data_IF_566067905051
#
_entry.id   IF_566067905051
#
_cell.length_a   1.000
_cell.length_b   1.000
_cell.length_c   1.000
_cell.angle_alpha   90.00
_cell.angle_beta   90.00
_cell.angle_gamma   90.00
#
_symmetry.space_group_name_H-M   'P 1'
#
loop_
_entity.id
_entity.type
_entity.pdbx_description
1 polymer ?
#
# COMPACT_ATOMS: atom_id res chain seq x y z
N UNK A 1 -16.80 -1.46 3.04
CA UNK A 1 -15.16 -1.81 2.79
C UNK A 1 -14.58 -0.38 2.43
N UNK A 2 -15.89 0.26 1.29
CA UNK A 2 -15.73 1.53 0.68
C UNK A 2 -15.27 2.40 1.39
N UNK A 3 -16.55 2.22 2.87
CA UNK A 3 -16.10 3.16 4.13
C UNK A 3 -14.84 2.93 4.93
N UNK A 4 -14.25 1.95 4.82
CA UNK A 4 -12.86 2.01 5.83
C UNK A 4 -11.87 2.89 5.06
N UNK A 5 -11.94 2.34 3.48
CA UNK A 5 -10.97 3.65 3.00
C UNK A 5 -10.97 5.09 2.88
N UNK A 6 -12.33 5.85 2.89
CA UNK A 6 -12.87 6.59 3.07
C UNK A 6 -12.56 7.31 4.37
N UNK A 7 -12.98 6.46 5.15
CA UNK A 7 -12.86 7.03 6.40
C UNK A 7 -10.92 6.90 7.05
N UNK A 8 -9.91 6.13 6.47
CA UNK A 8 -9.02 6.34 5.95
C UNK A 8 -8.11 7.38 5.55
N UNK A 9 -8.76 7.40 4.52
CA UNK A 9 -8.22 9.10 3.53
C UNK A 9 -8.74 10.39 4.33
N UNK A 10 -9.67 10.74 5.28
CA UNK A 10 -10.02 11.38 5.68
C UNK A 10 -9.79 11.56 7.02
N UNK A 11 -9.41 10.63 8.13
CA UNK A 11 -8.92 10.40 9.34
C UNK A 11 -7.52 9.95 9.45
N UNK A 12 -6.84 8.88 8.75
CA UNK A 12 -6.02 8.31 8.53
C UNK A 12 -4.21 8.88 8.16
N UNK A 13 -4.80 9.99 7.41
CA UNK A 13 -3.92 10.28 6.82
C UNK A 13 -3.09 9.22 5.38
N UNK A 14 -4.26 8.87 5.41
CA UNK A 14 -3.94 7.73 4.12
C UNK A 14 -2.61 8.33 3.14
N UNK A 15 -1.64 7.37 2.92
CA UNK A 15 -0.71 7.25 1.63
C UNK A 15 -1.48 6.40 0.48
N UNK A 16 -1.58 7.54 -0.62
CA UNK A 16 -1.89 6.42 -1.79
C UNK A 16 -0.34 6.15 -2.72
N UNK A 17 -0.05 4.94 -3.01
CA UNK A 17 1.30 4.87 -3.62
C UNK A 17 0.59 4.17 -5.20
N UNK A 18 0.69 5.11 -6.03
CA UNK A 18 0.30 4.66 -7.52
C UNK A 18 1.23 4.68 -8.51
N UNK A 19 2.47 3.45 -7.91
CA UNK A 19 3.63 3.38 -8.63
C UNK A 19 3.70 1.60 -8.61
N UNK A 20 3.67 1.34 -9.78
CA UNK A 20 3.68 -0.35 -9.81
C UNK A 20 4.29 -1.14 -9.27
N UNK A 21 4.14 -1.97 -7.96
CA UNK A 21 4.78 -2.71 -7.05
C UNK A 21 4.52 -3.42 -7.21
N UNK A 22 5.87 -4.55 -7.09
CA UNK A 22 5.82 -5.98 -6.95
C UNK A 22 5.28 -6.75 -5.58
N UNK A 23 4.41 -7.58 -5.67
CA UNK A 23 3.06 -8.10 -4.44
C UNK A 23 4.44 -8.57 -3.43
N UNK A 24 5.47 -9.64 -3.78
CA UNK A 24 6.28 -10.61 -3.18
C UNK A 24 7.33 -10.02 -2.56
N UNK A 25 8.20 -9.07 -3.12
CA UNK A 25 9.28 -8.18 -2.68
C UNK A 25 8.62 -6.28 -2.20
N UNK A 26 8.57 -6.20 -3.05
CA UNK A 26 8.33 -4.85 -2.77
C UNK A 26 7.19 -3.98 -1.58
N UNK A 27 5.72 -4.58 -1.92
CA UNK A 27 4.65 -4.07 -1.37
C UNK A 27 5.12 -4.47 0.46
N UNK A 28 5.14 -5.60 0.50
CA UNK A 28 5.58 -5.96 2.10
C UNK A 28 6.84 -5.82 2.73
N UNK A 29 7.82 -4.87 1.85
CA UNK A 29 9.04 -4.42 2.26
C UNK A 29 8.98 -2.75 2.88
N UNK A 30 8.05 -2.17 1.84
CA UNK A 30 7.47 -1.12 2.35
C UNK A 30 6.69 -0.72 2.92
N UNK A 31 5.73 -1.94 3.34
CA UNK A 31 4.49 -1.56 4.52
C UNK A 31 5.77 -2.16 5.83
N UNK A 32 6.59 -3.24 6.05
CA UNK A 32 7.39 -3.39 6.88
C UNK A 32 8.60 -1.71 7.60
N UNK A 33 8.70 -1.08 6.56
CA UNK A 33 9.15 -0.14 6.70
C UNK A 33 8.82 0.84 7.30
N UNK A 34 7.36 1.19 6.48
CA UNK A 34 6.42 2.44 7.21
C UNK A 34 5.93 2.06 8.42
N UNK A 35 5.60 0.97 9.08
CA UNK A 35 5.13 0.62 10.17
C UNK A 35 6.15 0.84 11.58
N UNK A 36 7.75 0.82 11.50
CA UNK A 36 8.37 1.11 11.92
C UNK A 36 8.30 2.61 12.10
N UNK A 37 8.03 3.40 11.73
CA UNK A 37 7.75 4.85 11.62
C UNK A 37 7.14 5.32 12.72
N UNK A 38 7.72 6.41 13.60
CA UNK A 38 6.72 6.47 15.19
C UNK A 38 5.62 7.21 14.30
N UNK A 39 5.74 7.99 13.21
CA UNK A 39 4.36 8.53 12.64
C UNK A 39 3.86 7.64 11.42
N UNK A 40 3.73 6.63 11.45
CA UNK A 40 3.67 5.33 10.85
C UNK A 40 2.22 5.66 10.10
N UNK A 41 1.85 5.65 8.82
CA UNK A 41 0.85 5.86 8.21
C UNK A 41 -0.14 4.30 7.20
N UNK A 42 -1.21 4.17 7.24
CA UNK A 42 -2.43 3.18 6.52
C UNK A 42 -1.76 3.98 5.12
N UNK A 43 -1.20 2.57 3.97
CA UNK A 43 -0.94 2.74 2.83
C UNK A 43 -1.82 1.92 1.75
N UNK A 44 -2.27 2.61 0.84
CA UNK A 44 -2.73 2.44 -0.07
C UNK A 44 -1.99 2.13 -1.48
N UNK A 45 -2.28 0.97 -2.14
CA UNK A 45 -1.39 0.43 -3.55
C UNK A 45 -2.53 -0.11 -4.06
N UNK A 46 -2.14 0.80 -5.15
CA UNK A 46 -3.16 0.98 -6.47
C UNK A 46 -3.12 0.08 -7.83
N UNK A 47 -1.62 -0.18 -7.96
CA UNK A 47 -1.42 -0.79 -8.93
C UNK A 47 -0.41 -2.14 -8.29
N UNK A 48 -1.14 -2.92 -8.10
CA UNK A 48 0.08 -4.39 -7.78
C UNK A 48 0.20 -5.00 -8.80
N UNK A 49 1.60 -5.70 -8.66
CA UNK A 49 2.18 -6.42 -9.99
C UNK A 49 2.33 -7.58 -9.24
N UNK A 50 2.71 -8.91 -9.78
CA UNK A 50 3.29 -10.31 -9.71
C UNK A 50 4.32 -10.04 -10.65
N UNK A 51 5.57 -9.93 -10.77
CA UNK A 51 6.63 -10.08 -11.63
C UNK A 51 6.80 -11.31 -12.27
N UNK A 52 6.92 -12.02 -10.67
CA UNK A 52 7.30 -13.98 -11.14
C UNK A 52 6.20 -14.26 -12.44
N UNK A 53 5.21 -14.13 -11.63
CA UNK A 53 3.99 -14.53 -12.80
C UNK A 53 3.61 -13.78 -13.86
N UNK A 54 4.34 -12.97 -14.37
CA UNK A 54 4.03 -11.80 -15.38
C UNK A 54 2.57 -10.95 -15.31
N UNK A 55 1.71 -10.88 -14.13
CA UNK A 55 0.51 -10.25 -13.80
C UNK A 55 0.38 -8.99 -13.29
N UNK A 56 -0.86 -8.58 -13.90
CA UNK A 56 -1.15 -7.33 -13.03
C UNK A 56 -2.52 -7.35 -12.85
N UNK A 57 -2.83 -6.73 -11.48
CA UNK A 57 -4.15 -6.99 -11.05
C UNK A 57 -4.67 -5.31 -11.50
#
# INVERSE_FOLDING_TARGET
>A
MNDVIQWLKENGNLKIIEEPLDVELEIPHIAYIEVKKENSRPLLFTHPINRAKNITY
#
